data_IF_944343410187
#
_entry.id   IF_944343410187
#
_cell.length_a   1.000
_cell.length_b   1.000
_cell.length_c   1.000
_cell.angle_alpha   90.00
_cell.angle_beta   90.00
_cell.angle_gamma   90.00
#
_symmetry.space_group_name_H-M   'P 1'
#
loop_
_entity.id
_entity.type
_entity.pdbx_description
1 polymer ?
#
# COMPACT_ATOMS: atom_id res chain seq x y z
N UNK A 1 -29.01 -18.84 28.55
CA UNK A 1 -27.78 -18.50 27.51
C UNK A 1 -26.59 -17.98 28.00
N UNK A 2 -25.89 -17.97 28.50
CA UNK A 2 -24.28 -17.62 29.25
C UNK A 2 -23.64 -17.02 28.62
N UNK A 3 -23.58 -15.78 28.37
CA UNK A 3 -22.87 -14.78 27.88
C UNK A 3 -21.20 -14.80 27.99
N UNK A 4 -20.40 -15.28 27.06
CA UNK A 4 -19.25 -15.60 26.90
C UNK A 4 -18.60 -14.28 26.94
N UNK A 5 -17.59 -14.16 28.21
CA UNK A 5 -16.80 -12.36 28.57
C UNK A 5 -15.55 -12.55 27.16
N UNK A 6 -15.56 -11.65 26.58
CA UNK A 6 -14.12 -11.39 25.76
C UNK A 6 -12.83 -11.10 26.35
N UNK A 7 -11.75 -11.22 26.61
CA UNK A 7 -10.79 -11.28 26.87
C UNK A 7 -10.44 -10.09 25.68
N UNK A 8 -10.66 -9.15 25.18
CA UNK A 8 -9.76 -8.55 24.31
C UNK A 8 -9.46 -7.73 24.57
N UNK A 9 -7.97 -7.21 24.93
CA UNK A 9 -7.51 -5.95 25.72
C UNK A 9 -6.85 -5.26 24.73
N UNK A 10 -8.08 -4.12 24.41
CA UNK A 10 -7.47 -3.06 23.56
C UNK A 10 -6.26 -2.06 24.29
N UNK A 11 -5.58 -1.53 23.32
CA UNK A 11 -4.08 -0.70 23.81
C UNK A 11 -3.89 0.07 22.50
N UNK A 12 -4.45 1.81 22.72
CA UNK A 12 -4.42 2.57 21.60
C UNK A 12 -2.90 2.68 21.98
N UNK A 13 -1.81 3.29 21.33
CA UNK A 13 -0.44 3.89 20.89
C UNK A 13 -0.72 5.57 20.56
N UNK A 14 -0.04 6.33 21.26
CA UNK A 14 0.25 7.83 21.17
C UNK A 14 1.52 7.69 20.60
N UNK A 15 1.99 7.83 19.03
CA UNK A 15 3.19 8.04 18.37
C UNK A 15 3.69 9.54 18.50
N UNK A 16 3.15 10.52 19.00
CA UNK A 16 3.79 11.72 19.57
C UNK A 16 4.20 11.50 21.28
N UNK A 17 3.65 10.73 21.75
CA UNK A 17 4.43 10.58 23.49
C UNK A 17 4.38 9.13 23.86
N UNK A 18 5.05 8.15 23.12
CA UNK A 18 5.45 6.33 23.34
C UNK A 18 6.00 6.30 24.81
N UNK A 19 4.92 5.57 25.29
CA UNK A 19 4.96 5.57 27.04
C UNK A 19 6.96 5.26 26.93
N UNK A 20 7.41 5.83 28.36
CA UNK A 20 8.82 5.11 28.84
C UNK A 20 8.70 3.56 29.08
N UNK A 21 10.40 3.48 28.57
CA UNK A 21 10.25 2.15 29.26
C UNK A 21 10.52 1.68 30.51
N UNK A 22 9.94 0.33 30.82
CA UNK A 22 10.34 0.52 32.62
C UNK A 22 11.68 -0.12 32.66
N UNK A 23 12.19 -0.27 34.05
CA UNK A 23 12.97 -1.23 33.97
C UNK A 23 13.54 -2.17 33.55
N UNK A 24 12.60 -3.33 33.88
CA UNK A 24 12.67 -4.42 32.91
C UNK A 24 12.23 -4.68 31.50
N UNK A 25 11.78 -3.59 31.45
CA UNK A 25 11.65 -3.71 29.54
C UNK A 25 13.30 -3.13 28.75
N UNK A 26 14.04 -2.34 29.71
CA UNK A 26 15.24 -1.51 29.39
C UNK A 26 16.51 -3.32 29.75
N UNK A 27 16.33 -3.75 30.95
CA UNK A 27 16.88 -5.26 31.03
C UNK A 27 16.82 -6.01 30.25
N UNK A 28 15.75 -6.13 29.68
CA UNK A 28 15.62 -7.11 28.33
C UNK A 28 16.04 -6.79 26.91
N UNK A 29 15.89 -5.46 26.76
CA UNK A 29 16.35 -4.80 25.36
C UNK A 29 17.99 -5.02 25.57
N UNK A 30 18.69 -5.16 26.67
CA UNK A 30 19.93 -5.07 27.22
C UNK A 30 20.57 -6.15 26.96
N UNK A 31 19.72 -7.07 27.76
CA UNK A 31 19.83 -8.75 27.03
C UNK A 31 19.94 -9.24 25.97
N UNK A 32 18.99 -8.83 24.94
CA UNK A 32 19.10 -9.23 23.69
C UNK A 32 19.84 -8.38 22.77
N UNK A 33 20.47 -7.10 23.41
CA UNK A 33 21.62 -6.13 22.58
C UNK A 33 22.83 -6.87 22.92
N UNK A 34 23.14 -7.61 24.15
CA UNK A 34 24.57 -8.39 24.21
C UNK A 34 24.38 -9.97 23.78
N UNK A 35 23.52 -10.56 22.79
CA UNK A 35 23.32 -11.95 22.99
C UNK A 35 24.08 -11.70 21.68
N UNK A 36 24.77 -12.86 20.89
CA UNK A 36 25.87 -12.38 20.02
C UNK A 36 24.50 -13.19 18.72
N UNK A 37 25.09 -12.76 17.45
CA UNK A 37 23.72 -13.47 16.50
C UNK A 37 24.36 -14.76 15.99
N UNK A 38 25.10 -15.23 16.47
CA UNK A 38 25.13 -17.04 16.74
C UNK A 38 23.97 -17.91 17.31
N UNK A 39 23.70 -16.73 18.24
CA UNK A 39 22.98 -17.66 18.78
C UNK A 39 21.20 -17.21 18.45
N UNK A 40 20.87 -16.53 17.98
CA UNK A 40 19.32 -16.13 17.28
C UNK A 40 19.18 -17.03 16.30
N UNK A 41 17.77 -18.19 16.70
CA UNK A 41 17.38 -18.98 16.16
C UNK A 41 16.61 -18.39 15.00
N UNK A 42 16.99 -18.95 13.53
CA UNK A 42 16.39 -18.52 12.55
C UNK A 42 15.03 -19.40 11.94
N UNK A 43 14.84 -20.72 12.38
CA UNK A 43 14.13 -22.21 12.25
C UNK A 43 13.38 -21.68 11.81
N UNK A 44 12.15 -21.15 12.12
CA UNK A 44 11.03 -20.39 12.14
C UNK A 44 10.84 -19.24 10.99
N UNK A 45 11.73 -18.48 10.89
CA UNK A 45 11.60 -17.41 9.72
C UNK A 45 12.00 -18.22 8.78
N UNK A 46 11.33 -18.47 7.44
CA UNK A 46 11.86 -18.26 5.88
C UNK A 46 12.88 -17.03 5.40
N UNK A 47 14.38 -17.69 5.05
CA UNK A 47 15.08 -16.73 4.49
C UNK A 47 14.72 -16.24 3.09
N UNK A 48 14.27 -14.62 3.00
CA UNK A 48 14.10 -14.26 2.11
C UNK A 48 15.22 -13.80 1.24
N UNK A 49 15.40 -13.74 -0.03
CA UNK A 49 16.56 -12.94 -0.51
C UNK A 49 16.44 -11.78 -0.83
N UNK A 50 17.51 -11.19 -0.63
CA UNK A 50 17.73 -9.69 0.03
C UNK A 50 17.57 -8.76 -0.89
N UNK A 51 16.09 -9.18 -1.95
CA UNK A 51 15.97 -8.14 -3.06
C UNK A 51 14.20 -8.02 -3.30
N UNK A 52 13.21 -8.88 -2.34
CA UNK A 52 12.03 -8.75 -1.98
C UNK A 52 11.35 -8.32 -1.68
N UNK A 53 11.76 -6.72 -1.56
CA UNK A 53 10.89 -5.55 -1.30
C UNK A 53 10.17 -5.26 -2.52
N UNK A 54 9.25 -6.22 -2.73
CA UNK A 54 8.18 -6.06 -3.86
C UNK A 54 8.31 -4.16 -3.63
N UNK A 55 8.87 -3.28 -4.59
CA UNK A 55 8.12 -2.13 -4.43
C UNK A 55 6.86 -2.65 -5.36
N UNK A 56 5.83 -3.15 -4.45
CA UNK A 56 4.38 -2.65 -4.49
C UNK A 56 4.29 -1.52 -4.84
N UNK A 57 4.37 -0.90 -6.27
CA UNK A 57 4.24 0.15 -6.63
C UNK A 57 3.17 0.92 -5.22
N UNK A 58 3.99 1.94 -4.56
CA UNK A 58 2.55 2.40 -4.07
C UNK A 58 2.21 3.69 -5.25
N UNK A 59 1.53 3.29 -6.05
CA UNK A 59 0.65 4.04 -6.82
C UNK A 59 -0.35 4.36 -5.68
N UNK A 60 -0.07 5.23 -4.58
CA UNK A 60 -1.01 6.28 -3.91
C UNK A 60 -1.94 6.37 -5.24
N UNK A 61 -3.27 6.21 -4.72
CA UNK A 61 -4.32 6.18 -5.45
C UNK A 61 -4.73 7.41 -6.32
N UNK A 62 -4.37 7.41 -7.37
CA UNK A 62 -4.25 8.97 -7.96
C UNK A 62 -5.86 9.34 -7.65
N UNK A 63 -6.08 10.55 -7.07
CA UNK A 63 -7.45 11.24 -6.74
C UNK A 63 -8.43 11.05 -8.51
N UNK A 64 -8.92 10.21 -8.45
CA UNK A 64 -9.83 10.68 -9.78
C UNK A 64 -10.47 11.79 -9.20
N UNK A 65 -10.05 13.25 -10.56
CA UNK A 65 -10.97 14.38 -10.43
C UNK A 65 -12.22 14.01 -11.07
N UNK A 66 -12.92 14.36 -10.38
CA UNK A 66 -14.81 14.36 -11.47
C UNK A 66 -14.27 15.63 -11.95
N UNK A 67 -14.62 15.29 -13.57
CA UNK A 67 -14.67 16.56 -14.44
C UNK A 67 -16.34 16.30 -15.23
N UNK A 68 -16.73 17.46 -16.00
CA UNK A 68 -17.91 17.15 -16.98
C UNK A 68 -17.42 17.17 -18.04
N UNK A 69 -16.78 16.34 -19.05
CA UNK A 69 -16.58 15.74 -20.49
C UNK A 69 -17.34 15.85 -21.31
N UNK A 70 -17.83 16.64 -22.45
CA UNK A 70 -18.60 15.81 -23.56
C UNK A 70 -17.52 14.99 -24.14
N UNK A 71 -17.92 13.39 -24.31
CA UNK A 71 -17.93 12.40 -25.42
C UNK A 71 -19.05 12.49 -26.50
N UNK A 72 -18.34 11.98 -28.08
CA UNK A 72 -19.37 12.06 -28.67
C UNK A 72 -20.11 10.45 -28.51
N UNK A 73 -21.22 10.40 -29.11
CA UNK A 73 -22.42 9.27 -29.04
C UNK A 73 -21.72 7.97 -29.27
N UNK A 74 -21.31 7.99 -30.27
CA UNK A 74 -20.13 6.70 -31.22
C UNK A 74 -19.60 5.70 -30.35
N UNK A 75 -18.84 6.69 -29.14
CA UNK A 75 -17.79 6.44 -28.49
C UNK A 75 -18.21 6.21 -27.47
N UNK A 76 -18.75 6.74 -26.89
CA UNK A 76 -20.16 6.46 -25.29
C UNK A 76 -20.57 5.23 -25.37
N UNK A 77 -21.56 4.76 -26.53
CA UNK A 77 -21.73 3.21 -26.72
C UNK A 77 -21.35 2.31 -27.09
N UNK A 78 -19.98 2.31 -28.11
CA UNK A 78 -18.71 1.56 -28.06
C UNK A 78 -18.11 1.15 -26.46
N UNK A 79 -17.97 2.34 -25.47
CA UNK A 79 -17.77 1.95 -24.09
C UNK A 79 -18.70 1.18 -23.11
N UNK A 80 -20.36 1.67 -23.36
CA UNK A 80 -21.10 1.15 -22.78
C UNK A 80 -21.67 -0.40 -23.14
N UNK A 81 -21.13 -0.67 -24.45
CA UNK A 81 -21.19 -2.44 -25.19
C UNK A 81 -20.09 -3.01 -24.13
N UNK A 82 -19.12 -2.35 -23.92
CA UNK A 82 -17.60 -3.88 -22.72
C UNK A 82 -18.64 -3.68 -21.40
N UNK A 83 -19.86 -3.36 -21.36
CA UNK A 83 -20.08 -3.64 -19.88
C UNK A 83 -19.66 -2.56 -18.68
N UNK A 84 -20.32 -3.02 -17.49
CA UNK A 84 -19.92 -2.39 -16.05
C UNK A 84 -18.10 -1.84 -15.99
N UNK A 85 -18.34 -0.93 -15.98
CA UNK A 85 -17.14 -0.12 -15.56
C UNK A 85 -16.59 0.45 -16.70
N UNK A 86 -17.37 0.81 -17.82
CA UNK A 86 -16.71 1.41 -18.93
C UNK A 86 -15.82 2.94 -18.97
N UNK A 87 -16.54 3.27 -18.04
CA UNK A 87 -15.92 5.37 -17.57
C UNK A 87 -14.66 4.45 -17.14
N UNK A 88 -14.70 3.58 -16.44
CA UNK A 88 -13.26 3.08 -15.94
C UNK A 88 -11.94 2.59 -17.24
N UNK A 89 -12.66 2.36 -18.05
CA UNK A 89 -11.95 2.03 -19.63
C UNK A 89 -11.98 2.85 -20.46
N UNK A 90 -13.03 3.93 -20.44
CA UNK A 90 -12.16 5.08 -20.85
C UNK A 90 -11.41 5.66 -20.50
N UNK A 91 -10.96 5.87 -18.78
CA UNK A 91 -9.83 6.56 -18.31
C UNK A 91 -8.54 5.51 -18.95
N UNK A 92 -9.05 4.22 -18.76
CA UNK A 92 -7.53 3.72 -19.00
C UNK A 92 -6.81 3.48 -20.54
N UNK A 93 -7.86 4.06 -21.63
CA UNK A 93 -7.16 4.61 -22.76
C UNK A 93 -6.37 6.07 -22.89
N UNK A 94 -7.62 6.95 -22.06
CA UNK A 94 -6.57 8.11 -21.80
C UNK A 94 -5.74 7.93 -21.05
N UNK A 95 -5.21 7.33 -20.30
CA UNK A 95 -4.02 7.01 -19.63
C UNK A 95 -2.44 6.50 -20.63
N UNK A 96 -3.30 5.35 -20.98
CA UNK A 96 -2.38 5.12 -22.21
C UNK A 96 -1.63 5.85 -23.34
N UNK A 97 -2.94 6.86 -23.94
CA UNK A 97 -2.42 7.88 -25.14
C UNK A 97 -1.69 8.92 -24.25
N UNK A 98 -1.83 9.33 -23.40
CA UNK A 98 -1.13 10.47 -22.30
C UNK A 98 0.12 9.95 -22.27
N UNK A 99 0.64 8.48 -21.67
CA UNK A 99 1.78 7.92 -21.92
C UNK A 99 2.82 7.63 -22.95
N UNK A 100 1.89 7.26 -24.25
CA UNK A 100 2.42 7.24 -25.47
C UNK A 100 2.92 8.36 -25.59
N UNK A 101 2.19 9.48 -25.60
CA UNK A 101 2.36 11.04 -26.13
C UNK A 101 3.34 11.87 -25.12
N UNK A 102 3.78 11.84 -23.70
CA UNK A 102 4.78 11.93 -23.04
C UNK A 102 6.02 12.08 -22.93
N UNK A 103 6.12 10.34 -24.15
CA UNK A 103 7.46 9.64 -23.80
C UNK A 103 7.72 11.06 -25.46
N UNK A 104 6.89 11.42 -26.32
CA UNK A 104 7.11 12.31 -27.24
C UNK A 104 7.47 14.01 -26.85
N UNK A 105 6.76 14.01 -25.53
CA UNK A 105 7.22 15.35 -25.48
C UNK A 105 8.03 15.80 -24.23
N UNK A 106 8.70 14.95 -24.01
CA UNK A 106 10.22 15.48 -23.22
C UNK A 106 11.31 15.20 -24.37
N UNK A 107 11.93 16.29 -24.99
CA UNK A 107 12.68 17.29 -25.57
C UNK A 107 12.25 17.75 -26.65
N UNK A 108 13.33 18.93 -27.68
CA UNK A 108 13.75 20.34 -26.93
C UNK A 108 12.68 21.28 -27.20
N UNK A 109 13.08 22.76 -26.55
CA UNK A 109 14.10 23.28 -26.51
C UNK A 109 13.62 23.69 -24.97
#
# INVERSE_FOLDING_TARGET
>A
MPTKESSIVKRTLDLGKPPRLSAEQKARLEAVAAMPDDQIDYSDAPSLPDAVWIKAAAELPYTKQQITLRLDAEVLDFFKHTGKRYQSRINAVLRAYVEAHKAHAKLPE
#
